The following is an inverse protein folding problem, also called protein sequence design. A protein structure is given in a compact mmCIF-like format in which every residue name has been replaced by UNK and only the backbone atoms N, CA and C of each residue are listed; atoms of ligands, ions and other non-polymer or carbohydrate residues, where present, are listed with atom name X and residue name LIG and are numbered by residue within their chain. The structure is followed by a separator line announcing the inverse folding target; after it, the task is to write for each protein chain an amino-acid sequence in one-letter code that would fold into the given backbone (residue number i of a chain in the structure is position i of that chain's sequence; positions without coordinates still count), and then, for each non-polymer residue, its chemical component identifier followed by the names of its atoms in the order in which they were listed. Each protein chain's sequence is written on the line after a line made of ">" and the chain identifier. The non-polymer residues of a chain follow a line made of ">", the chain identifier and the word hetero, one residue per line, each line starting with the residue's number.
data_IF_133951099971
#
_entry.id   IF_133951099971
#
_cell.length_a   1.000
_cell.length_b   1.000
_cell.length_c   1.000
_cell.angle_alpha   90.00
_cell.angle_beta   90.00
_cell.angle_gamma   90.00
#
_symmetry.space_group_name_H-M   'P 1'
#
loop_
_entity.id
_entity.type
_entity.pdbx_description
1 polymer ?
#
# COMPACT_ATOMS: atom_id res chain seq x y z
N UNK A 1 26.06 -3.44 2.35
CA UNK A 1 25.52 -4.25 2.50
C UNK A 1 24.29 -4.56 2.89
N UNK A 2 23.32 -5.68 2.22
CA UNK A 2 22.00 -5.47 2.47
C UNK A 2 21.22 -4.70 1.86
N UNK A 3 21.48 -3.74 0.79
CA UNK A 3 20.39 -3.37 0.15
C UNK A 3 20.44 -3.40 -1.61
N UNK A 4 19.71 -4.44 -1.98
CA UNK A 4 19.39 -4.54 -3.33
C UNK A 4 18.97 -4.09 -4.46
N UNK A 5 18.52 -2.99 -4.00
CA UNK A 5 17.59 -1.99 -4.94
C UNK A 5 17.25 -0.55 -4.43
N UNK A 6 17.51 0.44 -4.80
CA UNK A 6 16.71 1.91 -4.06
C UNK A 6 16.17 2.66 -5.51
N UNK A 7 15.23 3.46 -5.06
CA UNK A 7 14.71 4.07 -5.86
C UNK A 7 14.05 5.45 -5.05
N UNK A 8 13.93 6.24 -5.31
CA UNK A 8 13.67 7.69 -5.21
C UNK A 8 12.52 8.62 -5.91
N UNK A 9 11.69 8.92 -4.84
CA UNK A 9 10.29 9.99 -4.64
C UNK A 9 10.12 11.01 -4.25
N UNK A 10 9.76 12.07 -5.17
CA UNK A 10 9.21 13.37 -4.62
C UNK A 10 7.72 13.26 -5.22
N UNK A 11 6.71 13.73 -4.73
CA UNK A 11 5.22 13.73 -5.18
C UNK A 11 5.32 15.16 -4.82
N UNK A 12 3.73 15.50 -5.60
CA UNK A 12 2.60 16.71 -6.07
C UNK A 12 1.76 16.43 -6.27
N UNK A 13 0.43 16.88 -5.34
CA UNK A 13 -0.56 16.63 -5.85
C UNK A 13 -1.33 18.23 -6.91
N UNK A 14 -1.48 17.77 -7.96
CA UNK A 14 -1.95 18.87 -9.15
C UNK A 14 -3.37 18.14 -9.83
N UNK A 15 -3.80 19.28 -10.91
CA UNK A 15 -4.61 18.50 -11.67
C UNK A 15 -4.02 18.47 -12.93
N UNK A 16 -4.82 17.10 -13.60
CA UNK A 16 -4.17 17.20 -14.93
C UNK A 16 -5.76 17.52 -15.90
N UNK A 17 -4.96 17.97 -17.23
CA UNK A 17 -5.96 19.13 -18.04
C UNK A 17 -5.70 18.16 -19.44
N UNK A 18 -6.85 18.05 -19.91
CA UNK A 18 -6.62 17.61 -21.57
C UNK A 18 -7.69 18.57 -22.06
N UNK A 19 -7.42 19.75 -22.91
CA UNK A 19 -8.63 20.77 -23.35
C UNK A 19 -9.49 21.61 -22.53
N UNK A 20 -11.17 20.97 -22.55
CA UNK A 20 -11.69 21.15 -21.70
C UNK A 20 -12.27 20.16 -20.37
N UNK A 21 -11.26 19.27 -20.75
CA UNK A 21 -11.61 18.48 -19.60
C UNK A 21 -10.43 18.10 -18.36
N UNK A 22 -11.03 18.24 -16.98
CA UNK A 22 -9.94 18.18 -15.77
C UNK A 22 -10.39 17.10 -15.24
N UNK A 23 -9.16 16.62 -14.59
CA UNK A 23 -8.98 15.45 -13.32
C UNK A 23 -8.37 16.19 -12.24
N UNK A 24 -9.05 16.39 -10.75
CA UNK A 24 -8.49 17.12 -9.99
C UNK A 24 -7.81 16.05 -8.80
N UNK A 25 -6.88 16.52 -7.62
CA UNK A 25 -6.16 15.70 -6.89
C UNK A 25 -5.41 15.10 -7.05
N UNK A 26 -5.07 15.07 -8.67
CA UNK A 26 -3.93 13.75 -9.27
C UNK A 26 -3.02 13.94 -8.45
N UNK A 27 -2.38 12.81 -7.58
CA UNK A 27 -0.99 12.48 -7.15
C UNK A 27 0.44 11.99 -7.69
N UNK A 28 0.93 13.16 -8.64
CA UNK A 28 1.68 12.99 -9.56
C UNK A 28 3.23 12.72 -8.69
N UNK A 29 3.92 11.67 -8.90
CA UNK A 29 4.81 10.93 -8.17
C UNK A 29 6.07 11.42 -9.58
N UNK A 30 7.08 12.06 -9.12
CA UNK A 30 8.31 12.10 -9.84
C UNK A 30 9.16 10.61 -9.33
N UNK A 31 9.29 9.86 -10.04
CA UNK A 31 9.97 8.16 -10.02
C UNK A 31 11.27 8.23 -10.65
N UNK A 32 12.18 7.58 -9.80
CA UNK A 32 13.51 7.89 -10.25
C UNK A 32 13.45 5.95 -11.31
N UNK A 33 14.32 5.90 -11.95
CA UNK A 33 14.65 4.80 -12.88
C UNK A 33 13.99 3.12 -12.06
N UNK A 34 14.55 3.14 -11.41
CA UNK A 34 14.24 2.03 -10.47
C UNK A 34 12.68 1.59 -9.57
N UNK A 35 11.82 2.84 -9.86
CA UNK A 35 10.61 2.63 -9.46
C UNK A 35 9.74 1.65 -9.96
N UNK A 36 9.78 1.59 -11.82
CA UNK A 36 8.76 0.31 -12.10
C UNK A 36 8.63 -0.74 -11.95
N UNK A 37 10.18 -1.00 -11.82
CA UNK A 37 10.31 -2.47 -11.80
C UNK A 37 10.32 -2.35 -10.19
N UNK A 38 10.70 -1.68 -9.40
CA UNK A 38 10.60 -1.98 -7.65
C UNK A 38 9.17 -2.44 -7.13
N UNK A 39 8.14 -1.71 -7.71
CA UNK A 39 6.45 -1.75 -7.72
C UNK A 39 5.84 -2.52 -8.56
N UNK A 40 6.41 -3.46 -9.40
CA UNK A 40 6.28 -4.37 -10.52
C UNK A 40 4.97 -3.62 -11.23
N UNK A 41 5.11 -2.63 -11.70
CA UNK A 41 3.87 -2.06 -12.77
C UNK A 41 3.68 -2.28 -13.84
N UNK A 42 2.19 -2.62 -13.95
CA UNK A 42 1.83 -3.38 -15.08
C UNK A 42 1.79 -2.16 -15.84
N UNK A 43 2.27 -2.40 -17.41
CA UNK A 43 2.35 -1.06 -18.70
C UNK A 43 0.39 -2.04 -19.37
N UNK A 44 -0.30 -1.26 -19.35
CA UNK A 44 -1.72 -1.32 -20.37
C UNK A 44 -1.16 -0.94 -21.59
N UNK A 45 -0.79 -0.02 -21.94
CA UNK A 45 -0.43 0.47 -23.31
C UNK A 45 1.18 1.52 -23.59
N UNK A 46 1.61 1.21 -24.71
CA UNK A 46 2.73 2.35 -24.50
C UNK A 46 3.87 2.08 -23.73
N UNK A 47 5.03 2.92 -23.20
CA UNK A 47 6.10 2.78 -22.51
C UNK A 47 6.19 3.34 -21.08
N UNK A 48 7.10 2.75 -20.67
CA UNK A 48 7.65 3.30 -18.87
C UNK A 48 8.55 4.45 -19.38
N UNK A 49 9.15 5.18 -18.14
CA UNK A 49 9.81 6.14 -17.94
C UNK A 49 11.40 5.73 -18.67
N UNK A 50 12.10 5.83 -19.27
CA UNK A 50 13.55 5.19 -19.82
C UNK A 50 14.65 6.54 -19.47
N UNK A 51 15.75 5.65 -19.62
CA UNK A 51 16.64 6.87 -18.92
C UNK A 51 16.96 8.27 -19.87
N UNK A 52 17.10 8.25 -20.87
CA UNK A 52 16.73 9.44 -22.24
C UNK A 52 15.78 10.60 -21.24
N UNK A 53 15.11 9.99 -20.84
CA UNK A 53 13.52 10.84 -19.97
C UNK A 53 14.01 11.73 -18.96
N UNK A 54 15.15 10.77 -18.02
CA UNK A 54 15.46 11.09 -17.13
C UNK A 54 16.88 12.23 -17.32
N UNK A 55 17.83 12.12 -18.29
CA UNK A 55 18.82 12.80 -18.75
C UNK A 55 18.48 14.15 -19.44
N UNK A 56 17.33 13.95 -20.25
CA UNK A 56 17.16 15.21 -21.12
C UNK A 56 16.03 15.99 -20.42
N UNK A 57 15.97 15.36 -19.33
CA UNK A 57 14.55 16.50 -18.34
C UNK A 57 13.30 16.14 -19.43
N UNK A 58 12.91 15.56 -19.94
CA UNK A 58 11.93 14.98 -20.76
C UNK A 58 10.49 14.83 -19.99
N UNK A 59 9.70 16.45 -20.71
CA UNK A 59 8.36 16.50 -20.45
C UNK A 59 7.61 15.41 -20.95
N UNK A 60 7.66 13.93 -20.48
CA UNK A 60 7.17 12.88 -20.88
C UNK A 60 6.14 12.80 -19.18
N UNK A 61 5.15 12.00 -19.40
CA UNK A 61 4.17 11.58 -18.04
C UNK A 61 3.47 10.35 -18.19
N UNK A 62 3.66 9.35 -17.71
CA UNK A 62 2.49 7.75 -17.43
C UNK A 62 1.82 7.92 -16.17
N UNK A 63 0.37 8.05 -16.88
CA UNK A 63 -0.84 8.10 -16.56
C UNK A 63 -1.64 6.35 -16.05
N UNK A 64 -2.30 6.89 -14.84
CA UNK A 64 -2.72 5.64 -14.30
C UNK A 64 -4.09 5.44 -15.64
N UNK A 65 -4.55 3.99 -14.95
CA UNK A 65 -5.89 3.61 -16.00
C UNK A 65 -7.12 4.48 -15.69
N UNK A 66 -7.20 5.36 -14.36
CA UNK A 66 -8.29 6.00 -13.74
C UNK A 66 -8.16 7.46 -14.35
N UNK A 67 -6.84 7.94 -14.63
CA UNK A 67 -6.30 9.59 -15.02
C UNK A 67 -7.21 9.27 -16.81
N UNK A 68 -6.38 8.01 -17.43
CA UNK A 68 -6.59 7.79 -19.11
C UNK A 68 -8.06 7.55 -18.96
N UNK A 69 -9.18 6.85 -18.30
CA UNK A 69 -10.38 6.82 -18.55
C UNK A 69 -11.54 7.92 -18.32
N UNK A 70 -10.50 9.13 -17.78
CA UNK A 70 -11.16 10.25 -17.02
C UNK A 70 -11.08 11.37 -18.23
N UNK A 71 -10.16 11.37 -19.05
CA UNK A 71 -9.59 12.03 -19.92
C UNK A 71 -9.67 11.74 -21.88
N UNK A 72 -9.54 10.34 -21.61
CA UNK A 72 -9.42 9.92 -22.76
C UNK A 72 -10.99 8.71 -22.91
N UNK A 73 -10.78 8.34 -24.69
CA UNK A 73 -12.36 7.17 -24.37
C UNK A 73 -11.33 5.79 -24.47
N UNK A 74 -10.22 5.77 -24.64
CA UNK A 74 -9.75 4.68 -24.52
C UNK A 74 -7.73 4.90 -23.92
N UNK A 75 -7.13 3.62 -23.98
CA UNK A 75 -5.79 4.17 -22.93
C UNK A 75 -5.10 4.36 -24.23
N UNK A 76 -5.51 3.95 -25.58
CA UNK A 76 -4.28 3.99 -26.69
C UNK A 76 -4.93 5.48 -27.09
N UNK A 77 -5.53 6.21 -26.83
CA UNK A 77 -5.82 7.20 -27.53
C UNK A 77 -5.43 8.55 -26.38
N UNK A 78 -4.80 7.96 -25.14
CA UNK A 78 -4.33 8.66 -24.57
C UNK A 78 -2.52 8.73 -24.69
N UNK A 79 -2.13 7.35 -25.94
CA UNK A 79 -0.69 8.09 -25.95
C UNK A 79 -0.01 9.02 -27.02
N UNK A 80 0.29 9.57 -26.94
CA UNK A 80 1.42 10.86 -27.63
C UNK A 80 0.23 11.97 -27.58
N UNK A 81 -0.26 12.63 -26.75
CA UNK A 81 -1.63 13.41 -26.75
C UNK A 81 -0.61 14.07 -25.79
N UNK A 82 -0.86 15.87 -25.80
CA UNK A 82 -0.73 16.41 -24.42
C UNK A 82 -1.50 16.79 -23.73
N UNK A 83 -0.91 16.40 -21.98
CA UNK A 83 -1.83 16.94 -21.41
C UNK A 83 -0.89 18.27 -19.96
N UNK A 84 -2.08 19.00 -19.61
CA UNK A 84 -1.27 19.87 -18.81
C UNK A 84 -1.39 19.99 -17.58
N UNK A 85 -0.30 20.11 -16.35
CA UNK A 85 -0.20 19.71 -15.33
C UNK A 85 0.22 21.38 -14.88
N UNK A 86 -0.62 21.96 -14.11
CA UNK A 86 -0.42 23.40 -13.52
C UNK A 86 -0.19 24.07 -14.80
N UNK A 87 1.17 24.57 -14.94
CA UNK A 87 1.67 25.47 -16.16
C UNK A 87 2.29 24.76 -16.96
N UNK A 88 2.66 23.74 -16.95
CA UNK A 88 3.91 22.69 -17.53
C UNK A 88 3.31 21.64 -18.37
N UNK A 89 3.64 21.70 -19.83
CA UNK A 89 2.67 20.35 -20.84
C UNK A 89 3.59 19.27 -20.67
N UNK A 90 2.83 17.96 -20.93
CA UNK A 90 3.68 16.86 -20.38
C UNK A 90 2.73 15.97 -21.87
N UNK A 91 3.58 14.63 -22.68
CA UNK A 91 3.59 14.43 -23.64
C UNK A 91 2.90 12.95 -22.75
N UNK A 92 1.56 12.46 -22.55
CA UNK A 92 1.39 10.95 -22.43
C UNK A 92 1.94 9.55 -23.48
N UNK A 93 2.98 8.85 -22.82
CA UNK A 93 3.82 8.06 -23.32
C UNK A 93 3.39 6.83 -22.73
N UNK A 94 2.86 6.74 -21.97
CA UNK A 94 2.16 5.47 -21.42
C UNK A 94 0.70 5.31 -20.66
N UNK A 95 0.17 4.38 -20.73
CA UNK A 95 -0.88 3.90 -19.14
C UNK A 95 -0.49 2.59 -18.53
N UNK A 96 -0.61 2.82 -17.66
CA UNK A 96 -0.38 1.74 -16.47
C UNK A 96 -1.74 1.30 -15.42
N UNK A 97 -1.39 -0.16 -15.10
CA UNK A 97 -2.67 -0.25 -14.08
C UNK A 97 -2.26 0.16 -12.30
N UNK A 98 -2.87 1.00 -11.81
CA UNK A 98 -2.68 0.82 -10.49
C UNK A 98 -3.57 -0.06 -9.70
N UNK A 99 -2.42 -1.23 -8.96
CA UNK A 99 -2.88 -1.84 -8.19
C UNK A 99 -3.50 -1.11 -6.54
N UNK A 100 -3.35 -0.50 -6.23
CA UNK A 100 -3.35 0.73 -5.33
C UNK A 100 -4.75 0.90 -5.10
N UNK A 101 -5.56 1.37 -6.27
CA UNK A 101 -6.88 1.27 -6.55
C UNK A 101 -7.79 0.72 -6.17
N UNK A 102 -7.38 -0.66 -5.56
CA UNK A 102 -8.12 -2.26 -5.80
C UNK A 102 -8.92 -1.70 -3.99
N UNK A 103 -8.48 -1.04 -3.21
CA UNK A 103 -8.49 -0.65 -1.77
C UNK A 103 -9.27 0.39 -1.68
N UNK A 104 -10.84 0.41 -2.06
CA UNK A 104 -11.80 2.11 -1.59
C UNK A 104 -11.90 2.72 -1.02
N UNK A 105 -10.52 2.94 0.03
CA UNK A 105 -10.91 3.47 1.53
C UNK A 105 -10.64 4.94 1.43
N UNK A 106 -10.00 5.59 -0.55
CA UNK A 106 -9.63 6.77 -0.38
C UNK A 106 -10.27 7.66 -1.53
N UNK A 107 -11.20 7.21 -2.27
CA UNK A 107 -11.83 7.66 -3.46
C UNK A 107 -10.72 7.66 -4.24
N UNK A 108 -11.10 7.59 -5.69
CA UNK A 108 -10.59 7.78 -6.56
C UNK A 108 -9.22 8.51 -7.16
N UNK A 109 -8.54 8.96 -6.20
CA UNK A 109 -7.49 9.42 -6.59
C UNK A 109 -6.52 9.28 -7.80
N UNK A 110 -6.54 9.75 -8.60
CA UNK A 110 -5.57 9.13 -9.59
C UNK A 110 -4.47 9.36 -9.75
N UNK A 111 -3.19 8.57 -10.29
CA UNK A 111 -1.99 8.90 -9.95
C UNK A 111 -1.31 8.93 -11.63
N UNK A 112 -0.28 9.79 -11.83
CA UNK A 112 0.90 10.05 -12.93
C UNK A 112 1.95 10.15 -12.50
N UNK A 113 2.90 9.19 -13.35
CA UNK A 113 4.50 9.37 -12.87
C UNK A 113 5.23 10.24 -14.12
N UNK A 114 6.20 10.87 -13.65
CA UNK A 114 7.05 11.59 -14.52
C UNK A 114 8.51 11.55 -13.94
N UNK A 115 9.68 11.53 -14.60
CA UNK A 115 10.73 11.28 -14.02
C UNK A 115 11.27 12.69 -12.72
N UNK A 116 11.73 12.01 -12.14
CA UNK A 116 11.64 12.55 -10.19
C UNK A 116 12.70 13.95 -10.73
N UNK A 117 13.74 14.18 -11.53
CA UNK A 117 15.05 14.69 -12.53
C UNK A 117 13.70 16.07 -12.91
N UNK A 118 13.21 15.74 -13.72
CA UNK A 118 12.05 16.88 -14.09
C UNK A 118 10.79 17.09 -12.91
N UNK A 119 10.53 16.58 -12.15
CA UNK A 119 10.08 17.28 -11.45
C UNK A 119 10.38 18.25 -10.27
N UNK A 120 11.89 18.01 -9.97
CA UNK A 120 12.73 18.50 -9.38
C UNK A 120 13.22 19.59 -10.06
N UNK A 121 13.50 20.00 -10.92
CA UNK A 121 14.04 21.21 -11.85
C UNK A 121 12.73 21.72 -12.25
N UNK A 122 11.40 21.63 -12.22
CA UNK A 122 10.47 22.24 -12.48
C UNK A 122 9.81 22.89 -10.94
N UNK A 123 10.20 22.47 -10.19
CA UNK A 123 9.67 22.83 -8.56
C UNK A 123 11.09 23.59 -8.30
N UNK A 124 12.06 23.91 -8.78
CA UNK A 124 13.01 24.42 -8.62
C UNK A 124 13.39 24.01 -7.15
N UNK A 125 13.70 22.63 -6.79
CA UNK A 125 13.97 22.31 -5.94
C UNK A 125 14.96 20.82 -5.64
N UNK A 126 15.82 20.50 -5.29
CA UNK A 126 16.85 19.50 -5.57
C UNK A 126 17.12 18.25 -4.17
N UNK A 127 15.43 18.59 -3.60
CA UNK A 127 14.70 17.84 -2.50
C UNK A 127 14.11 16.50 -2.84
N UNK A 128 14.84 15.70 -2.59
CA UNK A 128 14.53 14.48 -2.57
C UNK A 128 13.81 14.15 -1.50
N UNK A 129 12.05 13.84 -1.64
CA UNK A 129 11.37 13.60 -1.16
C UNK A 129 11.56 12.15 -0.26
N UNK A 130 11.66 11.36 -0.21
CA UNK A 130 11.83 9.90 0.29
C UNK A 130 13.05 8.89 -0.86
N UNK A 131 13.59 8.26 -0.28
CA UNK A 131 14.48 6.89 -0.45
C UNK A 131 13.71 5.76 0.19
N UNK A 132 13.57 5.07 -0.95
CA UNK A 132 12.93 3.46 -1.07
C UNK A 132 14.22 2.56 -0.81
N UNK A 133 14.72 1.34 -0.19
CA UNK A 133 15.56 0.66 0.10
C UNK A 133 15.01 -0.50 -0.59
N UNK A 134 15.64 -1.57 -1.25
CA UNK A 134 14.79 -2.69 -1.11
C UNK A 134 16.01 -3.54 -0.48
N UNK A 135 15.65 -4.35 1.00
CA UNK A 135 16.31 -4.86 1.60
C UNK A 135 16.22 -6.42 1.76
N UNK A 136 17.30 -7.19 1.48
CA UNK A 136 17.40 -8.46 1.10
C UNK A 136 16.87 -9.73 2.50
N UNK A 137 17.05 -8.89 3.45
CA UNK A 137 16.49 -9.72 4.92
C UNK A 137 16.00 -8.88 5.61
N UNK A 138 14.41 -9.01 5.45
CA UNK A 138 13.22 -8.29 6.36
C UNK A 138 13.96 -7.99 7.96
N UNK A 139 14.49 -9.07 8.57
CA UNK A 139 15.14 -8.66 10.14
C UNK A 139 15.92 -8.05 10.23
N UNK A 140 16.75 -7.41 9.44
CA UNK A 140 17.41 -6.53 9.51
C UNK A 140 17.55 -5.29 9.27
N UNK A 141 15.85 -5.02 8.19
CA UNK A 141 15.70 -3.65 7.69
C UNK A 141 15.42 -2.37 8.38
N UNK A 142 15.17 -2.43 9.71
CA UNK A 142 15.25 -1.39 10.75
C UNK A 142 17.06 -1.21 10.93
N UNK A 143 17.75 -2.10 10.96
CA UNK A 143 19.32 -1.62 11.19
C UNK A 143 20.15 -0.79 10.54
N UNK A 144 19.66 -1.55 8.80
CA UNK A 144 20.02 -1.06 7.89
C UNK A 144 19.53 0.32 7.49
N UNK A 145 18.17 0.60 7.71
CA UNK A 145 17.77 1.86 7.59
C UNK A 145 18.05 3.06 8.08
N UNK A 146 18.46 2.75 9.22
CA UNK A 146 18.86 3.39 10.00
C UNK A 146 20.26 3.84 10.32
N UNK A 147 21.22 2.79 9.42
CA UNK A 147 22.89 3.19 9.25
C UNK A 147 22.52 4.27 7.78
N UNK A 148 21.19 3.53 6.86
CA UNK A 148 21.98 4.21 5.32
C UNK A 148 21.40 5.56 6.20
N UNK A 149 20.29 6.25 7.04
CA UNK A 149 19.86 7.64 7.29
C UNK A 149 21.15 8.24 8.05
N UNK A 150 21.56 7.68 8.53
CA UNK A 150 23.28 8.04 9.40
C UNK A 150 23.98 8.47 8.01
N UNK A 151 24.18 7.45 7.13
CA UNK A 151 25.25 7.89 6.00
C UNK A 151 24.89 8.75 5.40
N UNK A 152 23.47 9.26 4.62
CA UNK A 152 23.27 10.02 3.79
C UNK A 152 23.25 11.25 4.67
N UNK A 153 22.73 11.65 6.22
CA UNK A 153 22.92 12.57 6.82
C UNK A 153 24.25 12.75 6.43
N UNK A 154 25.56 12.17 7.14
CA UNK A 154 26.66 12.94 7.02
C UNK A 154 27.35 12.91 5.87
N UNK A 155 26.55 12.49 4.41
CA UNK A 155 27.06 12.84 2.75
C UNK A 155 26.57 14.42 2.37
N UNK A 156 25.53 14.45 2.80
CA UNK A 156 24.61 15.84 2.30
C UNK A 156 25.05 17.29 2.94
N UNK A 157 26.07 16.95 3.61
CA UNK A 157 27.02 18.05 4.47
C UNK A 157 25.75 19.30 4.32
N UNK A 158 24.66 19.32 4.69
CA UNK A 158 23.48 20.73 4.99
C UNK A 158 23.10 20.50 6.97
N UNK A 159 23.79 21.16 7.27
CA UNK A 159 23.72 21.91 7.83
C UNK A 159 21.86 21.37 9.19
N UNK A 160 21.35 21.38 7.91
CA UNK A 160 19.99 22.16 8.78
C UNK A 160 19.09 20.66 8.16
N UNK A 161 19.58 19.61 7.19
CA UNK A 161 18.96 18.31 6.86
C UNK A 161 19.57 16.89 7.48
N UNK A 162 18.39 16.41 7.89
CA UNK A 162 18.31 15.03 8.81
C UNK A 162 17.62 14.32 8.28
N UNK A 163 18.34 13.11 7.63
CA UNK A 163 17.77 11.98 6.89
C UNK A 163 17.02 10.88 8.04
N UNK A 164 16.05 10.28 8.18
CA UNK A 164 15.10 9.83 9.01
C UNK A 164 15.14 8.67 8.29
N UNK A 165 15.01 7.41 9.07
CA UNK A 165 14.65 6.24 8.63
C UNK A 165 13.25 5.99 9.55
N UNK A 166 12.33 5.87 8.39
CA UNK A 166 11.18 5.21 8.72
C UNK A 166 11.01 3.69 8.33
N UNK A 167 10.95 3.01 9.03
CA UNK A 167 10.72 1.34 9.55
C UNK A 167 9.17 1.09 9.30
N UNK A 168 9.24 0.36 8.43
CA UNK A 168 7.44 -0.42 7.87
C UNK A 168 7.25 -1.74 9.03
N UNK A 169 8.24 -2.14 9.78
CA UNK A 169 8.64 -3.16 10.93
C UNK A 169 7.44 -2.93 11.75
N UNK A 170 7.74 -1.63 12.72
CA UNK A 170 7.24 -1.03 13.64
C UNK A 170 5.64 -1.24 13.16
N UNK A 171 5.29 -0.84 12.12
CA UNK A 171 3.49 -0.60 11.66
C UNK A 171 3.28 -2.19 11.64
N UNK A 172 3.88 -3.32 11.00
CA UNK A 172 3.32 -4.39 11.12
C UNK A 172 3.21 -5.04 12.49
N UNK A 173 4.15 -4.68 13.86
CA UNK A 173 4.12 -5.00 15.01
C UNK A 173 3.04 -4.43 15.36
N UNK A 174 2.65 -3.30 15.39
CA UNK A 174 1.39 -2.66 16.26
C UNK A 174 0.28 -3.71 15.62
N UNK A 175 0.11 -3.68 14.23
CA UNK A 175 -0.73 -4.62 13.42
C UNK A 175 -0.66 -5.91 14.09
N UNK A 176 -0.06 -6.51 14.05
CA UNK A 176 0.15 -8.11 14.50
C UNK A 176 -0.20 -8.17 16.03
N UNK A 177 -0.02 -7.18 17.16
CA UNK A 177 -0.42 -6.99 18.41
C UNK A 177 -1.94 -6.16 18.36
N UNK A 178 -2.61 -5.80 17.29
CA UNK A 178 -4.06 -5.77 17.44
C UNK A 178 -4.60 -6.49 16.94
N UNK A 179 -4.23 -7.50 16.35
CA UNK A 179 -4.56 -8.53 15.89
C UNK A 179 -4.85 -9.52 16.69
N UNK A 180 -3.57 -10.22 17.27
CA UNK A 180 -3.13 -10.80 18.57
C UNK A 180 -4.24 -10.12 19.42
N UNK A 181 -4.33 -9.06 20.23
CA UNK A 181 -5.60 -8.45 21.21
C UNK A 181 -7.10 -8.82 20.78
N UNK A 182 -7.40 -8.95 19.32
CA UNK A 182 -8.62 -9.16 18.82
C UNK A 182 -8.62 -10.36 19.25
N UNK A 183 -7.80 -11.40 18.50
CA UNK A 183 -7.60 -12.89 19.07
C UNK A 183 -8.01 -13.42 20.29
N UNK A 184 -6.97 -12.96 21.21
CA UNK A 184 -7.35 -13.11 22.18
C UNK A 184 -8.92 -13.03 23.26
N UNK A 185 -9.30 -11.56 22.82
CA UNK A 185 -10.79 -11.45 23.23
C UNK A 185 -11.75 -12.38 22.82
N UNK A 186 -11.45 -12.88 21.18
CA UNK A 186 -12.73 -13.76 20.74
C UNK A 186 -12.12 -14.89 21.53
N UNK A 187 -11.59 -15.47 21.64
CA UNK A 187 -11.10 -16.64 22.41
C UNK A 187 -11.66 -17.06 23.64
N UNK A 188 -11.43 -15.70 23.80
CA UNK A 188 -12.35 -16.01 25.62
C UNK A 188 -13.63 -15.81 26.00
N UNK A 189 -14.35 -15.60 24.80
CA UNK A 189 -15.85 -15.25 24.87
C UNK A 189 -15.87 -16.22 24.40
N UNK A 190 -15.47 -17.23 23.40
CA UNK A 190 -16.14 -18.37 22.48
C UNK A 190 -15.67 -19.51 23.80
N UNK A 191 -14.45 -19.36 25.06
CA UNK A 191 -14.31 -19.98 25.96
C UNK A 191 -15.43 -19.66 26.76
N UNK A 192 -15.63 -18.72 27.38
CA UNK A 192 -16.99 -18.24 28.15
C UNK A 192 -18.41 -19.30 27.61
N UNK A 193 -18.88 -18.37 26.21
CA UNK A 193 -19.63 -19.52 25.54
C UNK A 193 -19.60 -20.89 25.42
N UNK A 194 -18.74 -21.63 25.32
CA UNK A 194 -18.29 -22.94 25.58
C UNK A 194 -18.70 -23.39 26.87
N UNK A 195 -18.21 -22.94 27.83
CA UNK A 195 -18.40 -23.36 29.53
C UNK A 195 -19.71 -22.89 29.71
N UNK A 196 -21.05 -21.74 29.07
CA UNK A 196 -21.86 -21.87 29.42
C UNK A 196 -22.97 -22.75 28.92
N UNK A 197 -22.85 -23.12 27.33
CA UNK A 197 -23.19 -24.13 26.48
C UNK A 197 -22.80 -25.67 27.01
N UNK A 198 -21.72 -25.68 27.59
CA UNK A 198 -21.37 -27.29 28.51
C UNK A 198 -22.20 -27.17 29.61
N UNK A 199 -22.15 -26.38 30.30
CA UNK A 199 -23.34 -26.28 31.60
C UNK A 199 -24.66 -26.41 31.44
N UNK A 200 -25.33 -26.14 30.36
CA UNK A 200 -26.20 -26.12 29.81
C UNK A 200 -26.43 -27.68 29.51
N UNK A 201 -25.69 -28.51 28.45
CA UNK A 201 -25.75 -29.67 28.09
C UNK A 201 -25.50 -30.22 29.55
N UNK A 202 -24.95 -30.48 30.45
CA UNK A 202 -24.36 -31.31 31.62
C UNK A 202 -26.07 -31.35 32.18
N UNK A 203 -26.75 -30.25 32.67
CA UNK A 203 -28.00 -29.95 33.71
C UNK A 203 -29.23 -30.58 32.53
N UNK A 204 -29.06 -31.14 31.48
CA UNK A 204 -29.89 -31.58 30.56
C UNK A 204 -29.70 -33.64 30.51
N UNK A 205 -28.59 -33.58 30.58
CA UNK A 205 -28.33 -34.95 30.74
C UNK A 205 -27.99 -35.59 31.97
N UNK A 206 -27.88 -34.73 33.39
CA UNK A 206 -28.42 -35.34 34.40
C UNK A 206 -29.78 -35.38 34.52
N UNK A 207 -30.42 -34.52 34.56
CA UNK A 207 -32.41 -34.73 34.48
C UNK A 207 -32.49 -35.85 33.90
N UNK A 208 -32.34 -35.92 32.49
CA UNK A 208 -32.03 -37.25 31.65
C UNK A 208 -31.91 -38.46 32.33
N UNK A 209 -30.16 -38.61 32.64
CA UNK A 209 -30.40 -40.34 33.72
C UNK A 209 -30.99 -40.01 34.98
N UNK A 210 -31.11 -39.41 35.43
CA UNK A 210 -32.32 -39.41 36.94
C UNK A 210 -33.36 -40.03 36.60
N UNK A 211 -34.04 -39.71 35.76
CA UNK A 211 -35.49 -40.21 35.07
C UNK A 211 -35.56 -41.64 34.69
N UNK A 212 -34.50 -42.02 33.99
CA UNK A 212 -33.95 -43.04 33.28
C UNK A 212 -33.78 -44.02 34.65
N UNK A 213 -32.88 -43.42 35.39
CA UNK A 213 -32.42 -44.21 36.86
C UNK A 213 -33.65 -44.33 37.56
N UNK A 214 -34.53 -44.00 37.48
CA UNK A 214 -36.05 -43.87 38.65
C UNK A 214 -36.95 -44.59 37.55
N UNK A 215 -37.05 -44.69 36.00
CA UNK A 215 -37.73 -45.68 35.40
C UNK A 215 -37.06 -47.05 35.80
N UNK A 216 -36.01 -47.22 35.05
CA UNK A 216 -35.29 -48.24 35.04
C UNK A 216 -35.71 -48.86 37.07
N UNK A 217 -35.13 -47.59 37.70
CA UNK A 217 -36.00 -48.28 39.48
C UNK A 217 -37.16 -48.79 39.50
N UNK A 218 -38.10 -48.20 39.07
CA UNK A 218 -39.83 -48.59 39.35
C UNK A 218 -40.06 -49.56 38.48
N UNK A 219 -39.54 -50.05 37.07
CA UNK A 219 -39.75 -51.27 36.39
C UNK A 219 -39.04 -52.94 37.15
N UNK A 220 -37.91 -52.20 37.62
CA UNK A 220 -37.33 -53.45 38.55
C UNK A 220 -38.15 -53.58 39.91
N UNK A 221 -38.71 -52.73 40.31
CA UNK A 221 -39.47 -53.12 41.89
C UNK A 221 -41.13 -53.14 41.18
N UNK A 222 -41.76 -53.40 40.12
CA UNK A 222 -42.67 -54.12 39.55
C UNK A 222 -42.44 -55.59 38.78
N UNK A 223 -41.07 -55.84 39.40
CA UNK A 223 -40.63 -57.27 38.55
C UNK A 223 -40.81 -57.47 37.68
N UNK A 224 -40.53 -56.37 36.16
CA UNK A 224 -40.06 -56.33 34.98
C UNK A 224 -38.82 -56.36 34.59
#
# INVERSE_FOLDING_TARGET
>A
PGIDSYFVTNSLTSSISLQKKTVKNVNITGASQGYFKAKKLEMLTGRSLQDNDYKNFSRVIVIDQMVAKKLFETNEDALNQVVTIGKNDYRVIGVYKNKDTAIGAYGEIGTALVANTQLAAENNTDAIGQIFFHVTDVKNSSSVAKDAAKRLTQLAQDDNGEYKAADMSSALDQVNTIFGTITTVVGAIAGISLLVGGIGVMNIMLVSVTERTREIGLRKALGA
#
